data_IF_110383932263
#
_entry.id   IF_110383932263
#
_cell.length_a   1.000
_cell.length_b   1.000
_cell.length_c   1.000
_cell.angle_alpha   90.00
_cell.angle_beta   90.00
_cell.angle_gamma   90.00
#
_symmetry.space_group_name_H-M   'P 1'
#
loop_
_entity.id
_entity.type
_entity.pdbx_description
1 polymer ?
#
# COMPACT_ATOMS: atom_id res chain seq x y z
N UNK A 1 -5.55 9.51 -1.90
CA UNK A 1 -6.65 9.20 -3.15
C UNK A 1 -7.01 8.16 -3.39
N UNK A 2 -6.82 7.06 -3.30
CA UNK A 2 -7.06 5.48 -3.29
C UNK A 2 -7.64 5.07 -2.15
N UNK A 3 -7.25 5.95 -1.31
CA UNK A 3 -7.84 5.68 0.65
C UNK A 3 -9.27 6.69 0.10
N UNK A 4 -9.50 7.53 -0.09
CA UNK A 4 -10.32 8.20 -0.16
C UNK A 4 -11.42 7.86 -1.24
N UNK A 5 -10.85 7.12 -2.10
CA UNK A 5 -12.32 6.32 -3.02
C UNK A 5 -12.53 5.32 -2.72
N UNK A 6 -11.58 4.29 -1.35
CA UNK A 6 -12.38 3.13 -0.96
C UNK A 6 -13.22 3.82 0.66
N UNK A 7 -13.31 4.59 0.54
CA UNK A 7 -14.24 5.64 1.85
C UNK A 7 -13.87 6.27 2.89
N UNK A 8 -12.54 6.48 2.83
CA UNK A 8 -11.66 7.64 4.07
C UNK A 8 -12.13 8.44 3.48
N UNK A 9 -12.32 9.76 5.00
CA UNK A 9 -13.22 11.14 4.29
C UNK A 9 -11.72 12.08 4.35
N UNK A 10 -11.43 12.92 3.44
CA UNK A 10 -10.51 13.41 3.20
C UNK A 10 -10.22 14.63 4.26
N UNK A 11 -11.24 14.75 5.42
CA UNK A 11 -11.29 15.62 6.59
C UNK A 11 -10.64 15.09 7.35
N UNK A 12 -10.49 14.04 7.30
CA UNK A 12 -10.00 12.73 8.56
C UNK A 12 -8.56 12.50 8.21
N UNK A 13 -8.01 13.06 7.06
CA UNK A 13 -6.45 12.57 7.01
C UNK A 13 -5.62 13.79 7.20
N UNK A 14 -4.57 13.77 7.58
CA UNK A 14 -3.60 14.93 7.59
C UNK A 14 -2.65 14.27 7.07
N UNK A 15 -2.39 15.27 5.59
CA UNK A 15 -0.96 15.35 5.03
C UNK A 15 0.19 15.72 5.18
N UNK A 16 1.17 15.60 5.24
CA UNK A 16 2.68 15.76 5.47
C UNK A 16 3.41 15.96 4.49
N UNK A 17 4.39 17.02 4.55
CA UNK A 17 5.35 17.41 3.01
C UNK A 17 6.68 17.24 4.00
N UNK A 18 7.87 18.04 3.28
CA UNK A 18 8.79 18.40 3.79
C UNK A 18 8.87 19.46 4.73
N UNK A 19 8.11 20.41 4.64
CA UNK A 19 7.37 21.54 5.84
C UNK A 19 6.82 21.39 6.56
N UNK A 20 6.34 20.31 6.63
CA UNK A 20 5.25 20.05 8.27
C UNK A 20 3.79 19.15 7.48
N UNK A 21 2.73 19.43 8.06
CA UNK A 21 1.42 19.42 7.88
C UNK A 21 0.55 20.58 6.48
N UNK A 22 -0.19 19.76 5.69
CA UNK A 22 -0.81 20.81 4.32
C UNK A 22 -2.12 21.61 5.06
N UNK A 23 -2.37 22.47 5.08
CA UNK A 23 -3.23 23.09 5.97
C UNK A 23 -3.58 24.61 5.03
N UNK A 24 -4.52 25.16 4.86
CA UNK A 24 -4.82 26.50 4.31
C UNK A 24 -4.06 27.60 4.21
N UNK A 25 -3.88 27.95 5.49
CA UNK A 25 -2.74 28.85 5.81
C UNK A 25 -1.96 29.20 5.97
N UNK A 26 -0.73 27.77 5.19
CA UNK A 26 0.48 28.30 5.15
C UNK A 26 1.10 28.90 4.24
N UNK A 27 2.56 29.72 4.80
CA UNK A 27 3.09 30.36 4.06
C UNK A 27 3.51 30.33 2.42
N UNK A 28 2.85 28.69 1.81
CA UNK A 28 3.59 28.84 0.64
C UNK A 28 2.50 28.16 -0.14
N UNK A 29 0.94 28.33 0.53
CA UNK A 29 -0.25 27.88 -0.10
C UNK A 29 -0.33 28.60 -1.65
N UNK A 30 0.13 29.91 -1.97
CA UNK A 30 0.13 29.99 -3.37
C UNK A 30 1.39 29.35 -4.00
N UNK A 31 2.21 29.08 -3.85
CA UNK A 31 2.95 28.57 -4.96
C UNK A 31 2.58 26.79 -4.45
N UNK A 32 2.02 26.71 -3.56
CA UNK A 32 1.14 25.03 -3.71
C UNK A 32 0.11 25.05 -4.93
N UNK A 33 -0.80 26.05 -4.70
CA UNK A 33 -1.48 26.49 -6.02
C UNK A 33 -0.77 26.83 -7.34
N UNK A 34 -0.05 27.32 -7.31
CA UNK A 34 0.52 27.33 -8.68
C UNK A 34 1.38 26.12 -9.06
N UNK A 35 2.16 25.36 -8.41
CA UNK A 35 2.93 24.56 -8.86
C UNK A 35 2.79 23.04 -8.51
N UNK A 36 2.18 23.29 -7.43
CA UNK A 36 1.57 21.45 -6.76
C UNK A 36 0.24 21.75 -6.47
N UNK A 37 -0.56 21.68 -7.58
CA UNK A 37 -2.19 21.71 -7.59
C UNK A 37 -2.87 20.70 -6.50
N UNK A 38 -1.68 18.85 -6.83
CA UNK A 38 -2.20 17.94 -5.75
C UNK A 38 -2.37 18.06 -4.50
N UNK A 39 -1.10 19.24 -4.16
CA UNK A 39 -1.06 19.33 -2.67
C UNK A 39 -2.05 20.13 -2.20
N UNK A 40 -1.93 21.52 -2.63
CA UNK A 40 -2.99 22.51 -2.76
C UNK A 40 -4.26 21.73 -2.50
N UNK A 41 -4.98 21.08 -3.28
CA UNK A 41 -6.28 20.39 -3.18
C UNK A 41 -5.97 19.60 -1.83
N UNK A 42 -5.05 19.16 -1.30
CA UNK A 42 -5.12 18.20 0.10
C UNK A 42 -4.66 19.33 0.92
N UNK A 43 -4.00 20.45 0.75
CA UNK A 43 -4.19 21.17 2.19
C UNK A 43 -5.32 21.53 2.14
N UNK A 44 -6.30 21.94 1.19
CA UNK A 44 -7.35 22.47 0.94
C UNK A 44 -8.70 21.76 2.06
N UNK A 45 -8.67 19.97 1.69
CA UNK A 45 -9.45 19.38 1.49
C UNK A 45 -9.71 18.74 2.82
N UNK A 46 -8.58 18.44 3.45
CA UNK A 46 -7.81 17.47 4.75
C UNK A 46 -7.48 18.09 6.17
N UNK A 47 -7.37 17.81 6.91
CA UNK A 47 -6.84 18.53 8.19
C UNK A 47 -7.62 18.87 8.98
N UNK A 48 -8.80 18.73 8.86
CA UNK A 48 -10.20 18.94 9.91
C UNK A 48 -9.52 20.11 11.30
N UNK A 49 -8.53 18.84 12.02
CA UNK A 49 -7.86 19.21 13.03
C UNK A 49 -6.51 20.13 13.40
N UNK A 50 -6.85 21.32 12.18
CA UNK A 50 -5.59 22.31 12.16
C UNK A 50 -4.39 22.01 12.53
N UNK A 51 -4.23 20.57 12.49
CA UNK A 51 -2.28 20.24 12.91
C UNK A 51 -1.39 21.08 11.89
N UNK A 52 -0.49 21.93 12.69
CA UNK A 52 0.46 22.68 12.24
C UNK A 52 2.32 22.50 12.65
N UNK A 53 2.00 21.70 13.40
CA UNK A 53 3.16 20.87 13.83
C UNK A 53 3.09 19.23 13.33
N UNK A 54 4.26 19.10 13.23
CA UNK A 54 4.29 17.54 12.71
C UNK A 54 3.81 16.82 14.28
N UNK A 55 3.72 17.06 15.49
CA UNK A 55 3.23 16.50 16.37
C UNK A 55 2.17 16.42 16.97
N UNK A 56 1.41 17.31 16.14
CA UNK A 56 -0.15 17.82 16.33
C UNK A 56 -0.66 16.70 15.59
N UNK A 57 -0.54 16.15 14.29
CA UNK A 57 -0.87 15.16 13.57
C UNK A 57 -0.65 13.62 13.84
N UNK A 58 -0.13 13.59 14.74
CA UNK A 58 0.19 12.28 15.65
C UNK A 58 -0.82 12.17 16.87
N UNK A 59 -1.64 13.25 17.65
CA UNK A 59 -2.13 13.42 18.42
C UNK A 59 -3.33 12.51 18.51
N UNK A 60 -3.91 11.62 18.73
CA UNK A 60 -4.96 11.27 18.68
C UNK A 60 -5.57 10.30 17.16
N UNK A 61 -4.38 9.95 16.56
CA UNK A 61 -4.25 9.24 15.01
C UNK A 61 -4.32 7.60 15.58
N UNK A 62 -5.10 7.54 14.57
CA UNK A 62 -5.21 5.55 14.56
C UNK A 62 -4.50 4.95 13.58
N UNK A 63 -4.32 5.61 12.38
CA UNK A 63 -3.07 5.25 11.49
C UNK A 63 -2.57 6.68 10.95
N UNK A 64 -1.04 5.59 10.89
CA UNK A 64 0.18 6.95 9.82
C UNK A 64 0.76 5.68 9.27
N UNK A 65 0.65 6.75 8.06
CA UNK A 65 1.58 5.66 6.76
C UNK A 65 2.37 7.11 6.36
N UNK A 66 3.84 6.08 6.30
CA UNK A 66 4.77 7.58 6.05
C UNK A 66 5.54 6.50 4.85
N UNK A 67 6.20 7.19 3.96
CA UNK A 67 6.94 6.64 2.62
C UNK A 67 7.83 8.03 2.33
N UNK A 68 8.43 8.86 3.24
CA UNK A 68 9.32 9.45 3.47
C UNK A 68 11.05 9.34 3.44
N UNK A 69 11.65 10.26 3.86
CA UNK A 69 13.38 10.02 3.92
C UNK A 69 13.50 8.98 4.88
N UNK A 70 14.26 8.12 4.59
CA UNK A 70 14.68 7.13 4.88
C UNK A 70 15.39 7.28 5.99
N UNK A 71 15.56 6.30 7.51
CA UNK A 71 16.52 6.79 8.44
C UNK A 71 15.63 6.32 9.52
N UNK A 72 16.47 5.77 11.19
CA UNK A 72 15.53 5.81 11.91
C UNK A 72 15.40 7.25 12.52
N UNK A 73 14.29 7.54 13.39
CA UNK A 73 14.21 8.35 13.88
C UNK A 73 13.52 9.71 13.47
N UNK A 74 13.26 8.97 11.68
CA UNK A 74 12.34 10.43 11.08
C UNK A 74 10.79 10.56 11.68
N UNK A 75 10.50 9.48 12.12
CA UNK A 75 9.09 9.27 12.78
C UNK A 75 9.94 9.39 14.39
N UNK A 76 9.66 9.44 15.43
CA UNK A 76 9.74 9.29 16.89
C UNK A 76 8.95 8.71 17.87
N UNK A 77 9.54 8.12 18.60
CA UNK A 77 8.79 7.48 19.48
C UNK A 77 7.72 8.39 20.45
N UNK A 78 8.07 9.37 20.21
CA UNK A 78 7.08 10.53 21.00
C UNK A 78 6.02 10.89 20.62
N UNK A 79 6.03 10.42 19.27
CA UNK A 79 4.82 10.57 18.30
C UNK A 79 3.87 9.99 18.45
N UNK A 80 4.28 8.76 18.09
CA UNK A 80 3.88 7.40 18.45
C UNK A 80 2.88 7.44 19.62
N UNK A 81 3.62 7.60 21.07
CA UNK A 81 3.18 7.65 22.55
C UNK A 81 1.61 8.36 22.79
N UNK A 82 1.86 9.66 21.38
CA UNK A 82 0.25 10.59 21.47
C UNK A 82 -0.72 9.73 20.29
N UNK A 83 -0.53 8.86 19.66
CA UNK A 83 -1.88 8.14 18.56
C UNK A 83 -2.66 7.41 19.74
N UNK A 84 -3.97 6.89 19.56
CA UNK A 84 -4.71 6.22 20.02
C UNK A 84 -4.37 5.12 20.47
N UNK A 85 -5.12 4.28 21.38
CA UNK A 85 -4.84 2.93 22.01
C UNK A 85 -5.03 1.94 20.15
N UNK A 86 -4.29 1.19 20.23
CA UNK A 86 -4.82 -0.15 19.05
C UNK A 86 -4.43 0.89 17.53
N UNK A 87 -3.06 1.83 17.68
CA UNK A 87 -2.73 2.43 16.60
C UNK A 87 -1.53 1.25 15.58
N UNK A 88 -2.10 1.77 14.49
CA UNK A 88 -1.20 1.47 13.09
C UNK A 88 -0.19 2.18 12.43
N UNK A 89 0.69 1.40 12.35
CA UNK A 89 2.19 2.52 11.90
C UNK A 89 2.59 1.99 10.72
N UNK A 90 2.61 2.39 9.46
CA UNK A 90 3.31 1.76 8.38
C UNK A 90 4.18 2.70 8.23
N UNK A 91 5.56 2.51 8.78
CA UNK A 91 7.12 2.61 8.08
C UNK A 91 7.88 2.52 6.83
N UNK A 92 7.76 2.62 5.48
CA UNK A 92 7.12 2.10 4.39
C UNK A 92 8.86 2.47 3.18
N UNK A 93 9.50 3.91 4.47
CA UNK A 93 10.93 3.82 3.75
C UNK A 93 12.00 3.00 3.54
N UNK A 94 12.70 3.11 2.46
CA UNK A 94 13.81 2.27 2.37
C UNK A 94 14.92 2.81 1.71
N UNK A 95 16.74 2.10 2.34
CA UNK A 95 16.18 0.87 2.94
C UNK A 95 16.07 0.53 4.59
N UNK A 96 16.20 2.27 5.01
CA UNK A 96 15.82 2.01 6.52
C UNK A 96 14.64 2.50 6.81
N UNK A 97 13.47 2.06 7.90
CA UNK A 97 12.16 2.61 7.84
C UNK A 97 12.67 3.63 8.66
N UNK A 98 11.23 5.07 8.52
CA UNK A 98 11.48 6.06 9.15
C UNK A 98 11.51 5.75 10.99
N UNK A 99 11.24 4.73 11.74
CA UNK A 99 10.82 3.95 12.40
C UNK A 99 11.68 2.86 12.72
N UNK A 100 12.15 1.79 13.62
CA UNK A 100 12.01 0.59 13.65
C UNK A 100 10.90 0.17 14.31
N UNK A 101 10.25 -1.26 13.89
CA UNK A 101 9.67 -1.99 14.28
C UNK A 101 9.72 -2.00 15.76
N UNK A 102 10.61 -2.69 16.21
CA UNK A 102 10.99 -2.56 17.81
C UNK A 102 10.56 -1.22 18.45
N UNK A 103 10.72 -0.05 17.86
CA UNK A 103 10.77 1.21 18.20
C UNK A 103 9.95 1.55 18.73
N UNK A 104 8.38 0.92 17.27
CA UNK A 104 7.10 2.02 17.46
C UNK A 104 6.56 0.92 18.13
N UNK A 105 6.68 -0.17 18.51
CA UNK A 105 5.96 -1.36 19.42
C UNK A 105 6.18 -0.46 21.06
N UNK A 106 7.41 -0.38 21.13
CA UNK A 106 7.81 -0.20 22.19
C UNK A 106 7.14 1.49 22.88
N UNK A 107 7.24 2.36 22.04
CA UNK A 107 6.15 3.22 21.71
C UNK A 107 4.05 3.68 21.71
N UNK A 108 4.11 2.16 21.99
CA UNK A 108 2.59 1.81 21.83
C UNK A 108 1.89 1.36 20.60
N UNK A 109 2.55 1.34 19.03
CA UNK A 109 1.80 1.21 18.21
C UNK A 109 1.71 -0.82 18.56
N UNK A 110 0.32 -0.85 17.83
CA UNK A 110 -0.24 -2.36 17.77
C UNK A 110 0.05 -3.00 16.34
N UNK A 111 -0.09 -2.83 15.20
CA UNK A 111 0.09 -3.08 14.16
C UNK A 111 1.63 -2.17 13.46
N UNK A 112 2.21 -2.74 12.90
CA UNK A 112 3.57 -2.23 12.37
C UNK A 112 3.83 -2.88 11.13
N UNK A 113 4.22 -2.13 9.99
CA UNK A 113 4.57 -2.42 8.78
C UNK A 113 5.71 -1.64 8.20
N UNK A 114 6.31 -2.33 7.52
CA UNK A 114 7.73 -1.85 6.92
C UNK A 114 7.82 -2.25 5.15
N UNK A 115 8.37 -1.54 4.37
CA UNK A 115 8.62 -1.49 3.15
C UNK A 115 9.74 -2.92 2.90
N UNK A 116 10.52 -3.26 4.03
CA UNK A 116 11.31 -4.75 4.30
C UNK A 116 10.74 -5.96 4.22
N UNK A 117 11.44 -7.01 3.51
CA UNK A 117 11.12 -8.47 3.94
C UNK A 117 11.73 -8.85 5.50
N UNK A 118 12.63 -8.52 5.53
CA UNK A 118 12.68 -9.03 7.22
C UNK A 118 12.33 -8.86 8.61
N UNK A 119 10.94 -8.06 8.18
CA UNK A 119 10.31 -7.68 9.35
C UNK A 119 8.82 -8.28 8.97
N UNK A 120 7.81 -8.41 9.85
CA UNK A 120 6.59 -9.09 9.62
C UNK A 120 5.68 -7.44 8.71
N UNK A 121 4.42 -8.50 8.28
CA UNK A 121 4.12 -7.15 7.45
C UNK A 121 4.48 -6.37 6.19
N UNK A 122 5.77 -7.09 5.32
CA UNK A 122 6.12 -6.45 4.65
C UNK A 122 4.93 -5.76 3.44
N UNK A 123 4.85 -4.68 3.21
CA UNK A 123 4.07 -3.21 2.67
C UNK A 123 5.01 -3.23 2.01
N UNK A 124 4.75 -3.87 0.90
CA UNK A 124 6.14 -3.16 -1.13
C UNK A 124 5.11 -3.67 -1.62
N UNK A 125 5.58 -2.72 -3.06
CA UNK A 125 4.63 -3.16 -4.18
C UNK A 125 4.76 -4.03 -4.85
N UNK A 126 5.79 -4.64 -4.44
CA UNK A 126 6.82 -5.96 -4.85
C UNK A 126 5.29 -7.05 -4.53
N UNK A 127 4.31 -6.99 -4.46
CA UNK A 127 2.70 -7.85 -4.23
C UNK A 127 2.21 -7.58 -4.48
N UNK A 128 2.56 -6.34 -5.35
CA UNK A 128 1.28 -5.81 -6.11
C UNK A 128 1.82 -5.84 -7.88
N UNK A 129 2.60 -5.05 -7.79
CA UNK A 129 3.00 -5.44 -9.32
C UNK A 129 2.97 -6.40 -10.21
N UNK A 130 3.32 -7.38 -9.94
CA UNK A 130 3.19 -8.30 -11.21
C UNK A 130 1.83 -8.84 -11.18
N UNK A 131 1.21 -8.95 -10.39
CA UNK A 131 -0.59 -9.82 -10.30
C UNK A 131 -1.50 -8.01 -11.23
N UNK A 132 -1.18 -7.27 -10.51
CA UNK A 132 -1.88 -5.90 -11.40
C UNK A 132 -1.57 -6.48 -13.19
N UNK A 133 -0.40 -6.20 -13.51
CA UNK A 133 0.35 -6.54 -14.77
C UNK A 133 -0.75 -8.36 -15.48
N UNK A 134 -0.26 -8.82 -14.46
CA UNK A 134 -0.60 -10.18 -15.46
C UNK A 134 -2.29 -10.08 -15.45
N UNK A 135 -2.82 -9.32 -14.65
CA UNK A 135 -4.29 -9.63 -14.86
C UNK A 135 -4.63 -8.82 -16.55
N UNK A 136 -3.97 -7.19 -16.07
CA UNK A 136 -3.78 -6.47 -17.48
C UNK A 136 -3.52 -7.14 -18.87
N UNK A 137 -2.64 -7.75 -18.93
CA UNK A 137 -2.38 -8.40 -19.85
C UNK A 137 -2.54 -9.13 -20.26
N UNK A 138 -3.25 -10.33 -19.44
CA UNK A 138 -4.26 -11.48 -19.57
C UNK A 138 -5.89 -10.73 -20.36
N UNK A 139 -6.71 -9.81 -19.75
CA UNK A 139 -7.29 -9.34 -20.69
C UNK A 139 -7.34 -8.28 -21.19
N UNK A 140 -5.92 -7.98 -21.78
CA UNK A 140 -5.37 -6.80 -22.82
C UNK A 140 -6.29 -5.34 -22.33
N UNK A 141 -6.50 -5.44 -21.23
CA UNK A 141 -6.95 -3.96 -20.85
C UNK A 141 -6.12 -2.71 -21.50
N UNK A 142 -7.24 -1.52 -21.82
CA UNK A 142 -6.81 -0.35 -22.38
C UNK A 142 -6.26 0.50 -21.57
N UNK A 143 -6.01 0.10 -20.01
CA UNK A 143 -5.52 1.03 -19.11
C UNK A 143 -5.79 0.56 -17.74
N UNK A 144 -5.12 1.02 -16.93
CA UNK A 144 -5.37 0.66 -15.62
C UNK A 144 -6.23 1.67 -14.44
N UNK A 145 -6.87 0.90 -13.63
CA UNK A 145 -8.08 2.44 -13.19
C UNK A 145 -7.90 2.04 -11.78
N UNK A 146 -8.44 3.29 -10.75
CA UNK A 146 -8.60 2.69 -9.21
C UNK A 146 -9.56 1.63 -8.64
N UNK A 147 -10.29 1.36 -9.63
CA UNK A 147 -11.38 0.41 -9.04
C UNK A 147 -10.23 -0.98 -9.45
N UNK A 148 -9.59 -0.87 -10.37
CA UNK A 148 -8.91 -2.59 -10.53
C UNK A 148 -8.14 -2.48 -9.54
N UNK A 149 -7.67 -0.97 -8.94
CA UNK A 149 -6.59 -0.76 -7.75
C UNK A 149 -6.57 -1.21 -6.77
N UNK A 150 -8.07 -1.07 -5.92
CA UNK A 150 -9.16 -1.47 -5.36
C UNK A 150 -9.30 -2.72 -5.43
N UNK A 151 -10.03 -3.27 -6.44
CA UNK A 151 -9.89 -4.81 -6.53
C UNK A 151 -8.81 -5.35 -6.27
N UNK A 152 -7.79 -5.09 -6.38
CA UNK A 152 -6.40 -5.88 -6.20
C UNK A 152 -6.04 -5.84 -4.85
N UNK A 153 -6.42 -4.82 -3.94
CA UNK A 153 -6.16 -4.28 -2.50
C UNK A 153 -6.78 -5.22 -1.67
N UNK A 154 -8.41 -5.13 -1.93
CA UNK A 154 -9.50 -5.66 -1.55
C UNK A 154 -8.94 -7.62 -1.84
N UNK A 155 -8.55 -7.99 -2.75
CA UNK A 155 -8.13 -9.13 -3.17
C UNK A 155 -7.38 -9.99 -2.44
N UNK A 156 -6.57 -9.13 -2.22
CA UNK A 156 -4.83 -9.51 -1.01
C UNK A 156 -5.19 -9.33 0.19
N UNK A 157 -6.10 -8.55 0.76
CA UNK A 157 -6.88 -8.55 1.99
C UNK A 157 -7.53 -9.56 2.21
N UNK A 158 -8.26 -10.19 1.63
CA UNK A 158 -8.87 -10.96 1.72
C UNK A 158 -8.17 -12.26 1.51
N UNK A 159 -7.69 -12.83 1.07
CA UNK A 159 -6.20 -13.75 0.97
C UNK A 159 -5.80 -13.48 2.32
N UNK A 160 -5.07 -12.92 2.65
CA UNK A 160 -4.67 -13.05 4.43
C UNK A 160 -6.05 -12.94 5.29
N UNK A 161 -6.87 -12.64 5.03
CA UNK A 161 -7.95 -12.86 6.35
C UNK A 161 -8.74 -14.40 5.82
N UNK A 162 -8.71 -14.49 4.78
CA UNK A 162 -8.87 -16.18 3.82
C UNK A 162 -7.74 -17.28 5.06
N UNK A 163 -6.75 -16.81 5.39
CA UNK A 163 -5.72 -17.59 5.76
C UNK A 163 -5.65 -17.02 7.64
N UNK A 164 -6.32 -16.16 8.09
CA UNK A 164 -6.38 -15.94 9.43
C UNK A 164 -5.34 -14.50 9.91
N UNK A 165 -5.16 -13.67 9.57
CA UNK A 165 -4.60 -12.67 9.84
C UNK A 165 -4.56 -12.69 11.49
N UNK A 166 -3.32 -11.73 11.42
CA UNK A 166 -3.06 -11.22 13.43
C UNK A 166 -1.89 -10.17 13.70
N UNK A 167 -1.99 -9.51 14.44
CA UNK A 167 -0.43 -8.58 14.50
C UNK A 167 0.24 -8.59 13.71
N UNK A 168 0.88 -9.52 13.52
CA UNK A 168 2.32 -10.07 12.64
C UNK A 168 1.56 -11.02 11.67
N UNK A 169 0.65 -10.34 10.78
CA UNK A 169 0.16 -10.76 9.48
C UNK A 169 -1.11 -10.22 9.01
N UNK A 170 -0.81 -9.42 8.74
CA UNK A 170 -2.00 -8.49 7.79
C UNK A 170 -2.18 -8.53 6.16
N UNK A 171 -1.21 -9.17 5.61
CA UNK A 171 -0.99 -8.67 4.39
C UNK A 171 -0.19 -10.46 4.06
N UNK A 172 -0.43 -10.86 2.86
CA UNK A 172 0.11 -12.09 2.21
C UNK A 172 2.14 -11.93 2.04
N UNK A 173 2.98 -12.81 2.33
CA UNK A 173 4.62 -12.52 1.98
C UNK A 173 4.73 -13.10 0.57
N UNK A 174 5.77 -12.34 -0.15
CA UNK A 174 5.97 -12.55 -1.28
C UNK A 174 5.99 -13.71 -1.22
N UNK A 175 6.67 -14.87 -0.83
CA UNK A 175 6.61 -16.08 -0.98
C UNK A 175 5.36 -17.34 -1.31
N UNK A 176 4.27 -16.33 -1.35
CA UNK A 176 2.48 -16.86 -1.18
C UNK A 176 2.25 -16.60 -2.15
N UNK A 177 3.12 -17.34 -3.61
CA UNK A 177 2.58 -17.56 -4.50
C UNK A 177 1.13 -17.43 -5.20
N UNK A 178 0.59 -18.01 -4.96
CA UNK A 178 -1.14 -18.03 -4.67
C UNK A 178 -1.78 -16.98 -4.87
N UNK A 179 -1.06 -15.69 -4.42
CA UNK A 179 -2.11 -14.62 -3.83
C UNK A 179 -2.15 -13.93 -5.55
N UNK A 180 -1.01 -14.26 -6.13
CA UNK A 180 -0.59 -13.32 -7.47
C UNK A 180 -1.16 -13.87 -8.84
N UNK A 181 -2.44 -14.78 -8.56
CA UNK A 181 -2.48 -15.03 -9.90
C UNK A 181 -4.38 -15.25 -9.49
N UNK A 182 -4.51 -15.08 -8.05
CA UNK A 182 -6.31 -14.84 -7.65
C UNK A 182 -6.28 -13.23 -7.80
N UNK A 183 -4.88 -12.52 -7.18
CA UNK A 183 -4.94 -10.51 -7.59
C UNK A 183 -5.15 -10.15 -9.17
N UNK A 184 -4.74 -11.31 -10.26
CA UNK A 184 -4.31 -11.22 -11.30
C UNK A 184 -5.87 -11.38 -12.38
N UNK A 185 -6.65 -12.40 -11.95
CA UNK A 185 -7.82 -12.55 -12.10
C UNK A 185 -8.88 -11.65 -11.49
N UNK A 186 -8.90 -11.31 -10.69
CA UNK A 186 -9.66 -10.30 -10.09
C UNK A 186 -9.45 -8.90 -10.81
N UNK A 187 -8.18 -7.97 -10.81
CA UNK A 187 -8.14 -7.69 -12.03
C UNK A 187 -8.89 -7.89 -13.38
N UNK A 188 -8.15 -8.92 -14.03
CA UNK A 188 -8.30 -8.83 -15.55
C UNK A 188 -10.35 -9.03 -15.62
N UNK A 189 -10.92 -9.69 -14.83
CA UNK A 189 -12.43 -9.67 -14.46
C UNK A 189 -12.90 -8.58 -13.55
N UNK A 190 -12.24 -7.20 -13.03
CA UNK A 190 -12.46 -6.07 -13.44
C UNK A 190 -12.16 -5.18 -14.60
N UNK A 191 -11.48 -5.40 -15.69
CA UNK A 191 -11.16 -5.20 -16.35
C UNK A 191 -12.73 -5.06 -17.57
N UNK A 192 -13.08 -6.63 -17.35
CA UNK A 192 -13.63 -6.84 -18.37
C UNK A 192 -15.07 -6.16 -17.73
N UNK A 193 -15.35 -6.24 -16.46
CA UNK A 193 -16.87 -5.29 -16.10
C UNK A 193 -17.08 -3.46 -16.44
N UNK A 194 -15.67 -3.34 -16.24
CA UNK A 194 -15.33 -1.88 -16.53
C UNK A 194 -15.44 -1.36 -18.58
N UNK A 195 -15.35 -2.37 -18.97
CA UNK A 195 -15.43 -2.46 -20.78
C UNK A 195 -14.21 -1.91 -20.95
N UNK A 196 -13.14 -2.41 -20.11
CA UNK A 196 -11.75 -2.03 -20.78
C UNK A 196 -11.10 -3.17 -21.34
N UNK A 197 -11.07 -4.07 -20.87
CA UNK A 197 -10.58 -5.80 -21.31
C UNK A 197 -11.38 -5.72 -22.89
N UNK A 198 -10.36 -6.13 -23.60
CA UNK A 198 -10.50 -6.57 -25.52
C UNK A 198 -10.35 -8.31 -25.43
N UNK A 199 -9.93 -8.90 -24.30
CA UNK A 199 -10.27 -10.27 -24.19
C UNK A 199 -10.73 -10.24 -23.15
N UNK A 200 -12.23 -10.86 -23.59
CA UNK A 200 -13.84 -11.50 -22.28
C UNK A 200 -13.59 -12.64 -21.74
N UNK A 201 -13.16 -13.20 -20.56
CA UNK A 201 -13.19 -14.50 -20.20
C UNK A 201 -13.76 -14.50 -18.74
N UNK A 202 -14.28 -15.50 -18.35
CA UNK A 202 -14.64 -15.73 -17.05
C UNK A 202 -13.31 -15.30 -16.19
N UNK A 203 -13.53 -15.20 -14.72
CA UNK A 203 -12.61 -15.21 -13.50
C UNK A 203 -11.86 -16.21 -13.50
N UNK A 204 -12.65 -17.54 -13.74
CA UNK A 204 -11.34 -18.49 -13.31
C UNK A 204 -11.04 -18.99 -14.61
N UNK A 205 -11.25 -18.98 -16.00
CA UNK A 205 -10.44 -19.16 -16.68
C UNK A 205 -9.29 -17.76 -17.25
N UNK A 206 -9.28 -16.89 -16.20
CA UNK A 206 -7.99 -15.82 -16.15
C UNK A 206 -7.63 -16.32 -14.83
N UNK A 207 -7.63 -16.91 -13.98
CA UNK A 207 -7.13 -17.34 -12.75
C UNK A 207 -6.17 -18.80 -13.28
N UNK A 208 -6.86 -19.82 -14.32
CA UNK A 208 -5.83 -21.10 -14.83
C UNK A 208 -4.54 -20.40 -15.18
N UNK A 209 -5.28 -19.37 -16.79
CA UNK A 209 -3.87 -18.69 -17.29
C UNK A 209 -2.80 -18.08 -16.48
N UNK A 210 -3.20 -17.31 -15.62
CA UNK A 210 -2.46 -16.66 -14.91
C UNK A 210 -1.69 -18.10 -13.91
N UNK A 211 -2.62 -18.65 -13.21
CA UNK A 211 -1.38 -19.85 -12.64
C UNK A 211 -0.74 -20.56 -13.45
N UNK A 212 -1.20 -20.95 -14.92
CA UNK A 212 -0.20 -21.84 -15.67
C UNK A 212 1.12 -21.01 -15.83
N UNK A 213 1.41 -19.49 -16.61
CA UNK A 213 1.81 -18.67 -16.35
C UNK A 213 3.20 -18.41 -15.48
N UNK A 214 2.59 -18.47 -14.34
CA UNK A 214 3.25 -18.38 -13.17
C UNK A 214 3.90 -19.84 -13.03
N UNK A 215 3.51 -20.85 -12.73
CA UNK A 215 4.21 -22.03 -12.36
C UNK A 215 4.97 -22.17 -13.17
N UNK A 216 4.58 -21.44 -14.69
CA UNK A 216 5.72 -22.30 -16.24
C UNK A 216 7.09 -21.72 -15.36
N UNK A 217 7.02 -20.47 -15.18
CA UNK A 217 8.30 -19.28 -14.88
C UNK A 217 9.00 -19.86 -14.03
N UNK A 218 7.82 -20.25 -12.56
CA UNK A 218 9.12 -21.00 -11.55
C UNK A 218 9.51 -22.14 -11.68
N UNK A 219 8.95 -23.46 -12.35
CA UNK A 219 9.48 -24.27 -12.99
C UNK A 219 10.56 -24.04 -13.60
N UNK A 220 10.49 -23.31 -14.62
CA UNK A 220 12.00 -22.86 -15.13
C UNK A 220 13.07 -22.65 -14.87
N UNK A 221 12.74 -21.27 -14.00
CA UNK A 221 13.87 -20.81 -13.11
C UNK A 221 14.71 -22.03 -12.29
N UNK A 222 13.51 -22.67 -11.36
CA UNK A 222 14.19 -23.67 -10.34
C UNK A 222 15.26 -24.43 -11.36
N UNK A 223 14.56 -25.31 -12.20
CA UNK A 223 15.59 -25.80 -13.49
C UNK A 223 17.30 -25.24 -13.89
N UNK A 224 16.56 -24.10 -13.91
CA UNK A 224 18.09 -23.48 -14.20
C UNK A 224 18.85 -23.20 -13.33
N UNK A 225 18.38 -22.98 -11.82
CA UNK A 225 18.97 -22.99 -10.14
C UNK A 225 19.77 -24.16 -10.32
N UNK A 226 18.86 -25.13 -10.61
CA UNK A 226 19.32 -26.73 -9.60
C UNK A 226 20.85 -26.76 -10.48
N UNK A 227 20.43 -26.76 -11.88
CA UNK A 227 21.63 -27.24 -12.98
C UNK A 227 23.13 -26.17 -12.92
N UNK A 228 22.65 -24.82 -11.86
CA UNK A 228 23.78 -23.91 -12.08
C UNK A 228 24.57 -23.80 -10.88
N UNK A 229 23.92 -24.41 -10.02
CA UNK A 229 24.26 -24.90 -8.61
C UNK A 229 25.31 -26.23 -8.39
N UNK A 230 26.45 -26.03 -8.20
CA UNK A 230 27.46 -27.42 -8.17
C UNK A 230 26.24 -28.37 -6.72
#
# INVERSE_FOLDING_TARGET
RILAKYGFKYENMIMIDSKGPLYPTREDIDHLMLYHKWKYELAIKTNKWEAKEIKDAFKGADIVVSASTPGPNVIKKEWINLMNKDAIVFALANPVPEILPQDAKEAGARIIATGRSDFPNQVNNSLVFPAIFRGVLDSRAKAITDEMIITASETIAKFARDKGINDNYIIPRMDEWEVYYEVAAAVASKAVELGLARVKRTRDEFKEIAKHRILRARKIMNLVINTWSP
#
